data_IF_837320798295
#
_entry.id   IF_837320798295
#
_cell.length_a   1.000
_cell.length_b   1.000
_cell.length_c   1.000
_cell.angle_alpha   90.00
_cell.angle_beta   90.00
_cell.angle_gamma   90.00
#
_symmetry.space_group_name_H-M   'P 1'
#
loop_
_entity.id
_entity.type
_entity.pdbx_description
1 polymer ?
#
# COMPACT_ATOMS: atom_id res chain seq x y z
N UNK A 1 17.81 -5.53 -2.37
CA UNK A 1 16.45 -6.10 -3.52
C UNK A 1 16.27 -4.73 -4.12
N UNK A 2 16.44 -4.59 -5.33
CA UNK A 2 15.81 -3.11 -5.89
C UNK A 2 14.31 -3.04 -5.91
N UNK A 3 14.19 -1.62 -6.50
CA UNK A 3 12.72 -1.68 -6.69
C UNK A 3 11.88 -2.07 -7.74
N UNK A 4 12.45 -2.54 -8.54
CA UNK A 4 12.03 -3.59 -9.77
C UNK A 4 11.65 -4.91 -9.09
N UNK A 5 12.44 -5.37 -8.38
CA UNK A 5 12.19 -6.42 -7.99
C UNK A 5 10.98 -6.63 -6.28
N UNK A 6 11.15 -5.62 -5.58
CA UNK A 6 10.08 -5.44 -4.88
C UNK A 6 8.73 -5.39 -5.48
N UNK A 7 8.41 -4.21 -6.26
CA UNK A 7 7.62 -4.10 -7.07
C UNK A 7 6.49 -5.28 -7.71
N UNK A 8 8.22 -5.89 -8.25
CA UNK A 8 6.95 -7.12 -8.81
C UNK A 8 6.61 -7.78 -8.03
N UNK A 9 6.79 -8.36 -6.74
CA UNK A 9 6.64 -9.42 -5.78
C UNK A 9 4.94 -8.57 -5.00
N UNK A 10 4.98 -7.26 -5.00
CA UNK A 10 4.08 -6.86 -4.76
C UNK A 10 2.67 -6.72 -5.02
N UNK A 11 3.42 -6.90 -6.73
CA UNK A 11 2.06 -6.30 -7.19
C UNK A 11 2.01 -7.95 -7.57
N UNK A 12 2.24 -9.06 -7.88
CA UNK A 12 2.02 -10.62 -7.98
C UNK A 12 1.35 -10.92 -6.34
N UNK A 13 1.47 -10.32 -5.30
CA UNK A 13 0.98 -11.08 -4.31
C UNK A 13 -0.71 -9.99 -3.93
N UNK A 14 -0.60 -8.47 -4.91
CA UNK A 14 -1.76 -7.75 -4.72
C UNK A 14 -2.64 -8.55 -5.21
N UNK A 15 -2.64 -8.79 -7.04
CA UNK A 15 -3.31 -9.57 -8.24
C UNK A 15 -3.61 -10.78 -7.91
N UNK A 16 -2.56 -11.58 -6.35
CA UNK A 16 -3.50 -12.68 -6.56
C UNK A 16 -4.43 -12.88 -5.40
N UNK A 17 -4.45 -11.71 -4.96
CA UNK A 17 -5.29 -11.29 -3.54
C UNK A 17 -6.99 -10.58 -4.05
N UNK A 18 -6.56 -10.51 -5.64
CA UNK A 18 -7.78 -9.61 -6.58
C UNK A 18 -8.04 -8.18 -6.84
N UNK A 19 -6.57 -7.79 -6.70
CA UNK A 19 -6.98 -6.40 -7.17
C UNK A 19 -6.13 -6.38 -8.31
N UNK A 20 -6.86 -5.42 -9.21
CA UNK A 20 -6.04 -4.50 -10.95
C UNK A 20 -5.31 -3.45 -10.26
N UNK A 21 -4.39 -4.01 -10.14
CA UNK A 21 -2.92 -3.22 -9.95
C UNK A 21 -2.75 -1.88 -11.09
N UNK A 22 -2.72 -0.88 -10.97
CA UNK A 22 -2.51 0.37 -12.20
C UNK A 22 -1.09 0.90 -11.25
N UNK A 23 0.25 0.49 -12.43
CA UNK A 23 1.26 1.38 -11.69
C UNK A 23 1.40 2.24 -11.98
N UNK A 24 2.50 2.97 -11.10
CA UNK A 24 2.88 4.07 -11.09
C UNK A 24 1.71 5.61 -11.20
N UNK A 25 0.44 5.23 -10.15
CA UNK A 25 -0.71 5.66 -10.15
C UNK A 25 -0.38 7.32 -8.87
N UNK A 26 -1.12 8.24 -10.15
CA UNK A 26 -1.24 9.64 -9.41
C UNK A 26 -2.18 9.71 -8.38
N UNK A 27 -1.77 9.35 -7.10
CA UNK A 27 -3.28 9.48 -6.71
C UNK A 27 -3.18 10.97 -5.75
N UNK A 28 -4.27 11.83 -5.98
CA UNK A 28 -4.43 12.93 -5.62
C UNK A 28 -5.70 13.31 -4.91
N UNK A 29 -5.45 13.16 -3.59
CA UNK A 29 -6.81 13.46 -2.44
C UNK A 29 -6.04 14.91 -1.26
N UNK A 30 -6.31 16.07 -1.87
CA UNK A 30 -5.66 16.76 -0.97
C UNK A 30 -4.33 16.67 -0.31
N UNK A 31 -3.87 16.71 0.86
CA UNK A 31 -2.76 16.21 1.53
C UNK A 31 -1.82 14.97 0.77
N UNK A 32 -2.97 14.08 0.48
CA UNK A 32 -2.19 12.53 -0.44
C UNK A 32 -2.45 12.93 -1.70
N UNK A 33 -1.03 13.11 -1.64
CA UNK A 33 -0.52 13.24 -3.32
C UNK A 33 0.58 13.30 -3.68
N UNK A 34 0.68 11.83 -4.21
CA UNK A 34 2.06 11.34 -4.60
C UNK A 34 1.51 10.10 -6.10
N UNK A 35 2.56 10.06 -6.62
CA UNK A 35 2.87 8.62 -7.38
C UNK A 35 2.82 7.49 -6.62
N UNK A 36 1.67 6.89 -6.84
CA UNK A 36 1.57 5.25 -6.06
C UNK A 36 1.91 4.22 -7.03
N UNK A 37 3.50 3.51 -6.14
CA UNK A 37 3.82 2.47 -7.16
C UNK A 37 2.80 1.47 -7.82
N UNK A 38 1.80 0.90 -6.82
CA UNK A 38 0.86 0.18 -7.66
C UNK A 38 -0.54 0.85 -6.52
N UNK A 39 -1.84 0.71 -7.33
CA UNK A 39 -3.15 1.13 -6.70
C UNK A 39 -3.96 0.56 -7.63
N UNK A 40 -5.25 0.10 -6.76
CA UNK A 40 -6.41 -0.29 -7.60
C UNK A 40 -7.60 0.72 -7.32
N UNK A 41 -7.90 1.51 -8.50
CA UNK A 41 -8.51 3.16 -8.00
C UNK A 41 -10.00 2.46 -7.31
N UNK A 42 -10.36 1.19 -7.94
CA UNK A 42 -11.32 0.77 -7.86
C UNK A 42 -11.93 0.67 -5.86
N UNK A 43 -11.08 -0.52 -6.17
CA UNK A 43 -11.10 -1.01 -4.78
C UNK A 43 -10.27 -0.56 -3.64
N UNK A 44 -9.52 0.89 -4.13
CA UNK A 44 -8.55 1.69 -3.42
C UNK A 44 -7.65 1.09 -2.36
N UNK A 45 -6.83 0.12 -3.10
CA UNK A 45 -6.23 -0.13 -2.18
C UNK A 45 -4.88 -0.57 -2.85
N UNK A 46 -3.63 -0.21 -2.46
CA UNK A 46 -2.19 -0.26 -3.24
C UNK A 46 -0.81 -0.72 -2.64
N UNK A 47 -0.11 -0.30 -3.19
CA UNK A 47 1.98 -0.23 -1.88
C UNK A 47 2.38 0.84 -2.96
N UNK A 48 3.09 0.84 -2.03
CA UNK A 48 4.75 1.59 -2.20
C UNK A 48 5.97 1.36 -1.27
N UNK A 49 6.73 0.88 -2.53
CA UNK A 49 8.25 -0.09 -2.29
C UNK A 49 8.71 1.25 -2.01
N UNK A 50 9.73 1.82 -0.93
CA UNK A 50 10.22 3.62 -1.24
C UNK A 50 11.90 2.87 -0.71
N UNK A 51 12.17 3.51 -1.64
CA UNK A 51 13.38 2.89 -2.04
C UNK A 51 14.84 4.41 -2.09
N UNK A 52 15.50 5.06 -1.62
CA UNK A 52 16.25 5.85 -1.75
C UNK A 52 16.59 6.06 -3.24
N UNK A 53 16.72 5.37 -4.12
CA UNK A 53 17.58 5.42 -5.59
C UNK A 53 16.34 6.01 -6.55
N UNK A 54 15.05 5.37 -6.38
CA UNK A 54 13.72 6.09 -6.62
C UNK A 54 13.58 7.38 -6.48
N UNK A 55 13.89 7.92 -5.02
CA UNK A 55 13.80 9.54 -4.78
C UNK A 55 12.31 9.56 -3.72
N UNK A 56 11.94 7.94 -3.89
CA UNK A 56 10.88 7.83 -3.11
C UNK A 56 10.90 9.03 -1.33
N UNK A 57 11.56 9.25 -1.08
CA UNK A 57 11.57 9.88 -0.14
C UNK A 57 11.53 11.31 -0.22
N UNK A 58 11.77 12.03 -1.23
CA UNK A 58 11.28 13.49 -1.55
C UNK A 58 10.08 13.60 -2.29
N UNK A 59 9.37 12.40 -2.56
CA UNK A 59 8.04 12.49 -2.70
C UNK A 59 7.04 12.39 -1.74
N UNK A 60 7.35 11.88 -1.09
CA UNK A 60 6.30 10.52 -0.50
C UNK A 60 6.69 11.44 1.49
N UNK A 61 6.40 13.42 1.40
CA UNK A 61 7.01 13.60 2.89
C UNK A 61 6.38 12.94 3.97
N UNK A 62 7.01 13.44 5.03
CA UNK A 62 6.09 13.25 6.14
C UNK A 62 5.15 13.97 6.46
N UNK A 63 4.73 15.00 6.02
CA UNK A 63 3.13 15.64 5.54
C UNK A 63 2.00 14.46 5.26
N UNK A 64 2.84 13.83 3.62
CA UNK A 64 1.89 12.97 3.21
C UNK A 64 1.59 11.86 3.80
N UNK A 65 2.91 11.56 4.21
CA UNK A 65 2.53 10.02 5.69
C UNK A 65 1.72 10.06 6.07
N UNK A 66 1.54 11.15 7.54
CA UNK A 66 0.70 11.61 8.41
C UNK A 66 -0.47 11.29 7.80
N UNK A 67 -0.74 12.06 6.76
CA UNK A 67 -2.00 12.50 6.56
C UNK A 67 -2.93 10.80 5.75
N UNK A 68 -1.63 10.06 5.09
CA UNK A 68 -2.38 8.97 4.83
C UNK A 68 -2.39 7.74 5.75
N UNK A 69 -1.46 7.98 6.90
CA UNK A 69 -2.14 7.25 7.86
C UNK A 69 -3.08 7.58 8.63
N UNK A 70 -3.34 8.91 8.89
CA UNK A 70 -4.64 9.25 9.33
C UNK A 70 -5.96 8.36 8.78
N UNK A 71 -5.82 8.81 7.37
CA UNK A 71 -6.42 7.80 6.83
C UNK A 71 -6.92 6.58 6.50
N UNK A 72 -6.06 5.95 6.41
CA UNK A 72 -6.10 4.51 7.13
C UNK A 72 -6.78 4.36 8.32
N UNK A 73 -5.98 5.03 9.33
CA UNK A 73 -6.77 4.69 10.53
C UNK A 73 -8.37 4.99 10.67
N UNK A 74 -9.14 5.26 9.66
CA UNK A 74 -10.20 5.46 9.69
C UNK A 74 -11.05 4.00 8.79
N UNK A 75 -10.47 3.03 8.84
CA UNK A 75 -10.66 1.90 8.65
C UNK A 75 -11.49 1.88 7.29
N UNK A 76 -12.71 1.29 7.28
CA UNK A 76 -13.65 1.09 6.27
C UNK A 76 -14.35 2.80 5.68
N UNK A 77 -14.62 3.41 6.92
CA UNK A 77 -15.18 4.73 6.38
C UNK A 77 -13.96 5.57 5.71
N UNK A 78 -12.54 5.83 5.96
CA UNK A 78 -11.53 6.05 5.26
C UNK A 78 -11.72 5.28 3.87
N UNK A 79 -11.77 4.33 3.88
CA UNK A 79 -11.84 3.53 2.51
C UNK A 79 -10.67 3.27 1.61
N UNK A 80 -9.13 3.70 2.19
CA UNK A 80 -8.26 4.17 1.59
C UNK A 80 -7.08 3.50 2.41
N UNK A 81 -6.42 2.46 1.39
CA UNK A 81 -5.03 1.41 2.13
C UNK A 81 -4.03 1.22 1.19
N UNK A 82 -2.28 1.88 1.50
CA UNK A 82 -1.41 1.72 1.16
C UNK A 82 -0.61 1.45 1.87
N UNK A 83 -0.34 -0.16 1.03
CA UNK A 83 1.19 -0.62 1.93
C UNK A 83 2.55 -0.19 1.70
N UNK A 84 2.92 0.45 2.77
CA UNK A 84 4.30 1.60 2.35
C UNK A 84 5.55 0.51 2.98
N UNK A 85 6.06 0.13 2.34
CA UNK A 85 7.01 -0.67 3.03
C UNK A 85 8.23 -0.13 2.40
N UNK A 86 9.30 0.40 3.55
CA UNK A 86 10.91 0.79 2.98
C UNK A 86 11.61 -0.37 2.71
N UNK A 87 13.00 -0.48 1.77
CA UNK A 87 13.49 -1.26 1.69
C UNK A 87 14.47 -1.89 2.36
N UNK A 88 15.11 -0.84 3.51
CA UNK A 88 15.36 -1.09 4.58
C UNK A 88 14.89 -1.94 5.67
N UNK A 89 13.81 -2.08 5.65
CA UNK A 89 12.68 -3.26 6.86
C UNK A 89 12.52 -4.20 6.20
N UNK A 90 13.25 -4.65 4.89
CA UNK A 90 13.23 -5.71 4.43
C UNK A 90 14.16 -6.90 3.93
N UNK A 91 14.09 -7.93 4.83
CA UNK A 91 15.53 -9.12 4.33
C UNK A 91 15.35 -9.27 3.34
N UNK A 92 14.68 -9.71 2.57
CA UNK A 92 14.71 -10.12 1.73
C UNK A 92 12.98 -10.66 1.03
N UNK A 93 12.83 -11.27 -0.38
CA UNK A 93 11.77 -11.44 -0.94
C UNK A 93 10.40 -12.45 -0.37
N UNK A 94 11.18 -13.38 0.40
CA UNK A 94 10.24 -14.07 1.71
C UNK A 94 9.82 -13.27 2.26
N UNK A 95 10.48 -12.33 3.08
CA UNK A 95 9.68 -11.66 3.90
C UNK A 95 9.57 -10.26 3.74
N UNK A 96 9.12 -10.24 2.23
CA UNK A 96 8.21 -8.84 1.71
C UNK A 96 7.02 -9.73 1.27
N UNK A 97 6.64 -10.66 0.77
CA UNK A 97 5.85 -11.78 0.43
C UNK A 97 4.85 -11.74 1.89
N UNK A 98 5.70 -12.12 3.06
CA UNK A 98 4.94 -12.44 4.27
C UNK A 98 4.46 -10.83 4.75
N UNK A 99 5.31 -9.94 5.01
CA UNK A 99 4.61 -8.13 5.18
C UNK A 99 3.02 -8.47 4.46
N UNK A 100 3.27 -8.15 3.05
CA UNK A 100 2.51 -8.23 2.42
C UNK A 100 1.27 -9.31 2.23
N UNK A 101 1.39 -9.98 2.52
CA UNK A 101 0.34 -11.24 2.57
C UNK A 101 -0.52 -10.45 4.41
N UNK A 102 0.24 -10.06 5.16
CA UNK A 102 -0.50 -9.38 6.69
C UNK A 102 -0.97 -8.34 6.37
N UNK A 103 -0.67 -7.30 5.34
CA UNK A 103 -1.48 -5.80 5.08
C UNK A 103 -3.05 -6.64 4.61
N UNK A 104 -2.32 -7.59 3.48
CA UNK A 104 -4.27 -7.50 2.97
C UNK A 104 -4.83 -8.60 3.70
N UNK A 105 -4.48 -9.44 4.88
CA UNK A 105 -5.58 -9.56 6.10
C UNK A 105 -5.85 -8.48 6.27
N UNK A 106 -5.52 -7.78 7.41
CA UNK A 106 -5.80 -6.53 7.88
C UNK A 106 -6.71 -5.81 6.69
N UNK A 107 -6.15 -5.48 5.62
CA UNK A 107 -7.22 -4.72 5.29
C UNK A 107 -8.49 -5.60 4.55
N UNK A 108 -8.51 -6.58 4.61
CA UNK A 108 -9.85 -7.18 4.51
C UNK A 108 -10.57 -7.34 5.61
N UNK A 109 -10.17 -7.38 6.67
CA UNK A 109 -10.94 -7.31 8.15
C UNK A 109 -10.89 -5.86 8.46
N UNK A 110 -10.88 -4.83 8.05
CA UNK A 110 -10.88 -3.47 8.15
C UNK A 110 -12.06 -3.04 7.12
N UNK A 111 -12.11 -3.61 6.04
CA UNK A 111 -12.92 -3.24 4.88
C UNK A 111 -13.91 -3.61 5.26
N UNK A 112 -14.57 -4.61 6.27
CA UNK A 112 -15.84 -5.21 6.29
C UNK A 112 -16.58 -4.48 7.21
N UNK A 113 -17.54 -2.98 7.25
CA UNK A 113 -17.79 -2.33 8.55
C UNK A 113 -18.62 -3.43 9.30
N UNK A 114 -18.59 -3.68 10.51
CA UNK A 114 -19.36 -4.45 11.82
C UNK A 114 -19.52 -6.11 10.85
N UNK A 115 -18.72 -6.14 9.75
CA UNK A 115 -18.12 -7.63 8.68
C UNK A 115 -17.77 -8.55 10.11
N UNK A 116 -17.08 -8.22 11.09
CA UNK A 116 -16.05 -9.00 11.62
C UNK A 116 -17.33 -9.61 12.78
N UNK A 117 -18.05 -8.50 13.50
CA UNK A 117 -18.48 -8.57 14.24
C UNK A 117 -20.14 -9.38 13.92
N UNK A 118 -20.46 -9.17 12.88
CA UNK A 118 -22.01 -9.88 12.49
C UNK A 118 -21.45 -11.46 12.11
N UNK A 119 -20.40 -11.41 11.77
CA UNK A 119 -19.96 -12.85 11.99
C UNK A 119 -20.25 -13.77 13.40
#
# INVERSE_FOLDING_TARGET
MDEATGCSILREQFTQAGFQIRENYPLDEGPICFNVDGFDPVQRVGYEYITTAAGDRIELTPTIVRALEAKMAQGAAGGLFIFLIDERHVSGPEDLRLAATRFLHRVQALRQPGGGSAG
#
